data_IF_997076210138
#
_entry.id   IF_997076210138
#
_cell.length_a   1.000
_cell.length_b   1.000
_cell.length_c   1.000
_cell.angle_alpha   90.00
_cell.angle_beta   90.00
_cell.angle_gamma   90.00
#
_symmetry.space_group_name_H-M   'P 1'
#
loop_
_entity.id
_entity.type
_entity.pdbx_description
1 polymer ?
#
# COMPACT_ATOMS: atom_id res chain seq x y z
N UNK A 1 -11.94 -52.77 40.51
CA UNK A 1 -11.74 -52.88 39.41
C UNK A 1 -12.31 -51.57 38.63
N UNK A 2 -11.65 -50.32 38.03
CA UNK A 2 -11.75 -49.17 37.54
C UNK A 2 -10.80 -49.04 36.37
N UNK A 3 -11.63 -49.20 35.33
CA UNK A 3 -11.19 -49.12 33.79
C UNK A 3 -11.29 -47.39 33.44
N UNK A 4 -10.01 -46.76 33.50
CA UNK A 4 -10.41 -45.12 33.05
C UNK A 4 -10.41 -44.82 31.36
N UNK A 5 -11.56 -44.80 31.16
CA UNK A 5 -11.80 -44.52 29.49
C UNK A 5 -11.21 -43.49 29.10
N UNK A 6 -10.13 -43.10 29.01
CA UNK A 6 -9.80 -41.28 28.30
C UNK A 6 -10.72 -41.52 26.96
N UNK A 7 -11.24 -40.52 26.60
CA UNK A 7 -11.32 -40.27 25.20
C UNK A 7 -10.79 -38.57 25.07
N UNK A 8 -9.92 -38.92 24.16
CA UNK A 8 -9.30 -37.37 23.77
C UNK A 8 -10.35 -36.68 22.81
N UNK A 9 -11.18 -35.60 22.92
CA UNK A 9 -12.04 -35.24 21.62
C UNK A 9 -10.95 -34.14 21.05
N UNK A 10 -10.58 -34.48 19.81
CA UNK A 10 -9.78 -33.59 18.95
C UNK A 10 -10.84 -32.50 18.52
N UNK A 11 -11.06 -31.58 18.81
CA UNK A 11 -12.23 -30.82 18.47
C UNK A 11 -11.09 -30.27 16.77
N UNK A 12 -11.32 -30.83 15.37
CA UNK A 12 -10.23 -29.74 14.05
C UNK A 12 -11.42 -28.13 14.23
N UNK A 13 -10.41 -27.39 14.54
CA UNK A 13 -10.71 -26.35 14.39
C UNK A 13 -10.57 -26.00 12.87
N UNK A 14 -11.78 -26.20 12.01
CA UNK A 14 -11.74 -25.69 10.76
C UNK A 14 -11.65 -23.69 10.16
N UNK A 15 -10.09 -23.62 10.36
CA UNK A 15 -10.24 -21.86 10.13
C UNK A 15 -10.76 -22.03 9.01
N UNK A 16 -11.93 -21.47 8.47
CA UNK A 16 -12.47 -21.02 7.16
C UNK A 16 -12.03 -19.45 7.06
N UNK A 17 -10.77 -19.55 6.44
CA UNK A 17 -10.00 -18.37 6.32
C UNK A 17 -11.18 -17.65 4.82
N UNK A 18 -11.86 -16.75 5.07
CA UNK A 18 -12.96 -15.99 4.51
C UNK A 18 -12.12 -15.19 3.74
N UNK A 19 -12.35 -15.11 2.36
CA UNK A 19 -11.67 -14.35 1.22
C UNK A 19 -11.76 -13.46 1.71
N UNK A 20 -10.76 -12.34 2.37
CA UNK A 20 -10.86 -10.89 2.72
C UNK A 20 -11.31 -9.91 1.35
N UNK A 21 -12.59 -9.88 1.13
CA UNK A 21 -13.11 -9.40 -0.44
C UNK A 21 -12.37 -7.88 -0.25
N UNK A 22 -11.48 -7.47 -1.07
CA UNK A 22 -10.93 -6.47 -1.79
C UNK A 22 -12.03 -5.43 -1.28
N UNK A 23 -11.73 -4.62 -0.27
CA UNK A 23 -12.80 -3.60 0.10
C UNK A 23 -12.41 -2.42 -0.83
N UNK A 24 -13.05 -2.07 -1.66
CA UNK A 24 -13.20 -1.38 -2.65
C UNK A 24 -13.02 0.33 -2.34
N UNK A 25 -12.21 0.91 -2.70
CA UNK A 25 -11.79 2.32 -2.30
C UNK A 25 -12.73 3.60 -2.14
N UNK A 26 -13.40 3.81 -1.12
CA UNK A 26 -14.33 4.90 -1.31
C UNK A 26 -14.08 6.50 -0.90
N UNK A 27 -13.16 6.93 -0.64
CA UNK A 27 -12.50 8.26 -0.51
C UNK A 27 -10.86 8.36 -0.99
N UNK A 28 -10.32 9.50 -0.86
CA UNK A 28 -8.89 9.95 -1.30
C UNK A 28 -8.14 9.77 -0.08
N UNK A 29 -8.66 9.98 1.30
CA UNK A 29 -7.67 9.79 2.22
C UNK A 29 -7.85 8.19 2.30
N UNK A 30 -8.42 7.10 2.04
CA UNK A 30 -8.28 5.48 1.85
C UNK A 30 -7.25 4.98 1.01
N UNK A 31 -7.45 5.91 -0.21
CA UNK A 31 -6.07 5.69 -1.25
C UNK A 31 -4.97 5.95 -0.78
N UNK A 32 -4.43 7.77 0.15
CA UNK A 32 -3.58 7.71 0.33
C UNK A 32 -2.86 6.75 1.25
N UNK A 33 -3.85 6.36 2.39
CA UNK A 33 -3.57 5.33 3.35
C UNK A 33 -2.87 3.76 2.77
N UNK A 34 -3.48 3.41 1.85
CA UNK A 34 -3.25 2.51 0.88
C UNK A 34 -1.67 2.42 0.49
N UNK A 35 -1.46 3.73 -0.13
CA UNK A 35 -0.32 4.13 -1.22
C UNK A 35 0.98 4.29 0.05
N UNK A 36 0.86 4.93 1.61
CA UNK A 36 1.37 4.91 2.51
C UNK A 36 1.92 3.64 2.82
N UNK A 37 0.91 2.40 3.32
CA UNK A 37 1.30 1.37 3.66
C UNK A 37 2.11 0.35 2.61
N UNK A 38 1.64 0.56 0.98
CA UNK A 38 2.56 -0.01 0.28
C UNK A 38 4.07 0.41 0.16
N UNK A 39 4.14 1.77 0.11
CA UNK A 39 5.66 2.05 0.05
C UNK A 39 6.54 1.74 1.40
N UNK A 40 5.74 1.84 2.74
CA UNK A 40 6.59 1.40 3.61
C UNK A 40 6.74 0.07 3.73
N UNK A 41 5.94 -0.93 3.01
CA UNK A 41 5.84 -2.55 2.95
C UNK A 41 7.10 -2.22 1.95
N UNK A 42 7.31 -2.22 0.91
CA UNK A 42 7.98 -2.55 -0.55
C UNK A 42 9.27 -1.58 -0.47
N UNK A 43 9.57 -0.71 0.38
CA UNK A 43 10.58 0.11 0.54
C UNK A 43 10.83 0.68 -0.47
N UNK A 44 9.56 1.54 -0.98
CA UNK A 44 9.90 2.14 -2.59
C UNK A 44 10.60 3.43 -1.89
N UNK A 45 11.46 3.81 -0.92
CA UNK A 45 12.23 5.21 -1.04
C UNK A 45 13.09 5.28 0.38
N UNK A 46 14.10 5.79 0.52
CA UNK A 46 14.70 5.88 2.05
C UNK A 46 14.54 6.83 2.25
N UNK A 47 13.56 7.42 2.42
CA UNK A 47 12.95 8.64 2.76
C UNK A 47 11.98 8.22 4.00
N UNK A 48 12.01 9.01 5.06
CA UNK A 48 10.99 8.47 5.88
C UNK A 48 9.47 9.02 5.52
N UNK A 49 8.13 8.23 6.18
CA UNK A 49 6.90 8.57 5.51
C UNK A 49 6.71 10.22 5.78
N UNK A 50 6.76 10.65 6.94
CA UNK A 50 6.81 12.41 7.37
C UNK A 50 7.17 13.47 6.17
N UNK A 51 8.27 12.88 5.24
CA UNK A 51 9.24 13.34 4.44
C UNK A 51 8.49 13.20 3.26
N UNK A 52 7.81 12.75 2.57
CA UNK A 52 6.81 12.12 1.49
C UNK A 52 5.34 13.38 1.71
N UNK A 53 5.14 13.85 0.52
CA UNK A 53 4.51 14.21 0.53
C UNK A 53 3.00 13.91 -0.56
N UNK A 54 2.07 13.08 -0.52
CA UNK A 54 0.65 12.48 -1.18
C UNK A 54 -0.03 13.51 -1.94
N UNK A 55 0.42 13.78 -3.49
CA UNK A 55 -0.83 14.43 -4.09
C UNK A 55 -1.97 13.59 -4.73
N UNK A 56 -3.26 13.47 -4.21
CA UNK A 56 -3.95 12.26 -4.56
C UNK A 56 -5.10 13.22 -5.85
N UNK A 57 -5.46 12.73 -6.82
CA UNK A 57 -6.83 12.94 -7.56
C UNK A 57 -7.28 11.94 -8.19
N UNK A 58 -8.61 12.23 -8.10
CA UNK A 58 -9.84 11.15 -8.40
C UNK A 58 -9.64 10.59 -9.65
N UNK A 59 -9.84 9.46 -10.38
CA UNK A 59 -9.95 9.34 -11.90
C UNK A 59 -11.16 8.78 -11.85
N UNK A 60 -11.43 8.32 -13.52
CA UNK A 60 -13.07 8.02 -13.90
C UNK A 60 -13.23 6.32 -13.14
N UNK A 61 -12.11 5.83 -13.03
CA UNK A 61 -12.01 4.23 -12.27
C UNK A 61 -11.89 4.13 -11.40
N UNK A 62 -10.81 4.96 -10.39
CA UNK A 62 -10.02 4.77 -9.14
C UNK A 62 -9.36 6.06 -8.72
N UNK A 63 -8.28 6.13 -8.25
CA UNK A 63 -7.18 7.26 -7.67
C UNK A 63 -6.43 7.16 -8.37
N UNK A 64 -5.61 8.22 -8.94
CA UNK A 64 -3.62 8.73 -9.21
C UNK A 64 -3.39 8.78 -7.46
N UNK A 65 -2.37 8.74 -7.53
CA UNK A 65 -1.62 9.19 -6.37
C UNK A 65 -0.01 9.71 -6.29
N UNK A 66 0.39 10.54 -6.32
CA UNK A 66 2.07 11.08 -6.46
C UNK A 66 2.53 10.71 -5.46
N UNK A 67 3.42 10.30 -5.22
CA UNK A 67 4.23 10.24 -4.10
C UNK A 67 5.64 11.34 -4.32
N UNK A 68 5.70 11.98 -3.46
CA UNK A 68 6.84 13.15 -3.96
C UNK A 68 7.60 13.92 -2.83
N UNK A 69 8.97 14.22 -2.80
CA UNK A 69 9.43 14.94 -2.06
C UNK A 69 8.75 15.61 -0.69
N UNK A 70 8.75 15.96 0.29
CA UNK A 70 8.19 17.00 0.73
C UNK A 70 9.83 17.92 1.43
N UNK A 71 9.62 19.22 0.86
CA UNK A 71 10.62 19.95 1.21
C UNK A 71 10.67 21.53 2.19
N UNK A 72 11.12 20.91 3.07
CA UNK A 72 11.19 22.19 4.59
C UNK A 72 12.31 22.14 5.46
N UNK A 73 12.23 22.55 6.61
CA UNK A 73 13.38 22.54 7.64
C UNK A 73 13.45 21.40 8.33
N UNK A 74 12.68 20.22 8.34
CA UNK A 74 12.72 19.15 9.54
C UNK A 74 13.23 18.14 7.77
N UNK A 75 12.78 18.12 6.78
CA UNK A 75 13.23 16.99 5.70
C UNK A 75 14.66 17.67 4.66
N UNK A 76 14.76 18.93 4.80
CA UNK A 76 15.81 19.20 3.68
C UNK A 76 15.44 20.05 2.30
N UNK A 77 15.64 20.29 1.13
CA UNK A 77 15.55 20.41 -0.19
C UNK A 77 14.92 21.98 -0.60
N UNK A 78 14.95 22.45 -0.96
CA UNK A 78 14.36 23.18 -1.70
C UNK A 78 12.35 23.78 -1.23
N UNK A 79 12.36 24.44 -0.48
CA UNK A 79 10.53 24.85 -0.39
C UNK A 79 10.13 25.00 -1.24
N UNK A 80 10.45 25.42 -2.53
CA UNK A 80 9.70 25.86 -3.48
C UNK A 80 9.63 25.22 -4.45
N UNK A 81 10.20 23.61 -4.07
CA UNK A 81 9.99 22.26 -4.94
C UNK A 81 9.38 21.17 -4.32
N UNK A 82 8.71 20.47 -5.57
CA UNK A 82 8.49 19.12 -4.51
C UNK A 82 8.28 18.60 -5.65
N UNK A 83 10.16 17.96 -5.97
CA UNK A 83 10.05 16.83 -6.74
C UNK A 83 9.29 15.03 -6.81
N UNK A 84 8.51 14.65 -7.52
CA UNK A 84 8.24 13.57 -7.70
C UNK A 84 9.36 12.25 -7.73
N UNK A 85 8.57 11.23 -7.36
CA UNK A 85 9.31 9.64 -6.76
C UNK A 85 8.66 8.96 -8.06
N UNK A 86 7.40 8.47 -7.68
CA UNK A 86 6.67 7.90 -8.36
C UNK A 86 5.39 7.76 -8.35
N UNK A 87 4.13 7.42 -8.82
CA UNK A 87 3.10 7.51 -8.86
C UNK A 87 2.10 6.18 -8.25
N UNK A 88 1.13 6.12 -7.82
CA UNK A 88 -0.21 4.44 -7.69
C UNK A 88 -1.20 5.05 -9.07
N UNK A 89 -1.43 4.32 -9.55
CA UNK A 89 -2.89 4.04 -9.75
C UNK A 89 -3.32 3.46 -9.26
N UNK A 90 -5.24 3.55 -8.42
CA UNK A 90 -5.88 2.36 -7.65
C UNK A 90 -7.14 1.96 -8.62
N UNK A 91 -7.37 0.77 -8.26
CA UNK A 91 -8.79 0.77 -9.01
C UNK A 91 -9.59 1.09 -7.70
N UNK A 92 -10.32 2.06 -8.11
CA UNK A 92 -11.99 2.20 -6.91
C UNK A 92 -12.62 0.81 -6.50
N UNK A 93 -12.90 0.17 -7.42
CA UNK A 93 -13.86 -1.35 -7.15
C UNK A 93 -13.02 -2.19 -6.28
N UNK A 94 -11.73 -2.56 -6.71
CA UNK A 94 -10.87 -3.97 -6.07
C UNK A 94 -10.44 -3.27 -4.92
N UNK A 95 -9.40 -1.98 -5.36
CA UNK A 95 -8.51 -1.63 -4.33
C UNK A 95 -7.29 -1.75 -5.22
N UNK A 96 -6.81 -2.91 -6.43
CA UNK A 96 -5.66 -3.22 -6.60
C UNK A 96 -4.66 -2.15 -6.77
N UNK A 97 -3.48 -1.65 -6.92
CA UNK A 97 -2.67 -1.18 -7.35
C UNK A 97 -2.00 -1.30 -8.31
N UNK A 98 -1.58 -0.47 -9.09
CA UNK A 98 -0.04 -0.57 -9.80
C UNK A 98 0.61 0.64 -9.70
N UNK A 99 2.43 0.39 -9.94
CA UNK A 99 3.42 1.73 -9.21
C UNK A 99 4.18 1.28 -10.43
N UNK A 100 4.19 3.20 -10.72
CA UNK A 100 5.43 3.31 -11.90
C UNK A 100 6.83 3.75 -11.13
N UNK A 101 7.24 3.17 -9.63
CA UNK A 101 8.35 2.89 -8.62
C UNK A 101 9.26 2.48 -9.32
N UNK A 102 10.77 2.58 -9.73
CA UNK A 102 11.75 1.79 -9.92
C UNK A 102 12.22 0.69 -9.34
N UNK A 103 11.60 -0.77 -9.53
CA UNK A 103 11.81 -1.83 -9.33
C UNK A 103 13.38 -1.70 -8.47
N UNK A 104 13.78 -2.20 -7.02
CA UNK A 104 14.95 -2.14 -6.56
C UNK A 104 16.11 -2.61 -7.86
N UNK A 105 17.25 -1.90 -7.57
CA UNK A 105 18.28 -2.25 -8.68
C UNK A 105 18.20 -1.57 -10.08
N UNK A 106 17.10 -1.10 -10.59
CA UNK A 106 16.65 -0.98 -12.00
C UNK A 106 16.27 0.58 -11.95
N UNK A 107 16.26 1.12 -13.19
CA UNK A 107 16.10 2.25 -13.65
C UNK A 107 14.62 2.76 -13.96
N UNK A 108 14.69 3.50 -14.00
CA UNK A 108 12.93 4.33 -14.04
C UNK A 108 12.13 4.14 -14.99
N UNK A 109 11.67 3.20 -15.42
CA UNK A 109 11.04 3.21 -16.92
C UNK A 109 9.55 4.19 -16.66
N UNK A 110 9.18 4.82 -16.71
CA UNK A 110 7.62 5.13 -15.79
C UNK A 110 5.96 3.84 -16.53
N UNK A 111 6.63 3.19 -16.72
CA UNK A 111 5.85 1.85 -16.80
C UNK A 111 5.26 1.31 -15.15
N UNK A 112 3.81 1.38 -15.10
CA UNK A 112 2.99 0.93 -14.08
C UNK A 112 3.17 -0.57 -13.89
N UNK A 113 3.58 -0.96 -12.95
CA UNK A 113 3.28 -2.15 -12.69
C UNK A 113 2.91 -2.57 -11.38
N UNK A 114 2.13 -3.80 -11.38
CA UNK A 114 0.68 -4.00 -9.87
C UNK A 114 1.79 -4.53 -9.21
N UNK A 115 1.21 -3.80 -8.16
CA UNK A 115 1.73 -3.84 -6.78
C UNK A 115 0.48 -4.34 -5.47
N UNK A 116 1.00 -5.31 -4.85
CA UNK A 116 0.13 -5.83 -3.92
C UNK A 116 -1.63 -6.08 -4.53
#
# INVERSE_FOLDING_TARGET
>A
MMKNISTILTFFFAFAALPAAARGIKAADQAVSQVIQSVERHKLTTLKTECLMFMVEKTRTGYRVDVREKHDAQCGGDPATAPRLFSYEIDRRSGKMKTDAAAPNSEWTGEYRAID
#
